data_IF_317623177291
#
_entry.id   IF_317623177291
#
_cell.length_a   1.000
_cell.length_b   1.000
_cell.length_c   1.000
_cell.angle_alpha   90.00
_cell.angle_beta   90.00
_cell.angle_gamma   90.00
#
_symmetry.space_group_name_H-M   'P 1'
#
loop_
_entity.id
_entity.type
_entity.pdbx_description
1 polymer ?
#
# COMPACT_ATOMS: atom_id res chain seq x y z
N UNK A 1 -15.54 10.24 1.10
CA UNK A 1 -14.24 10.81 1.34
C UNK A 1 -13.67 11.53 2.00
N UNK A 2 -12.91 11.25 3.31
CA UNK A 2 -12.37 12.18 4.14
C UNK A 2 -10.75 11.98 3.44
N UNK A 3 -10.32 13.10 3.29
CA UNK A 3 -8.84 13.60 3.10
C UNK A 3 -8.10 13.56 4.10
N UNK A 4 -7.19 13.31 4.72
CA UNK A 4 -6.05 13.57 5.52
C UNK A 4 -4.66 13.92 5.41
N UNK A 5 -4.30 14.71 5.79
CA UNK A 5 -3.02 15.47 5.58
C UNK A 5 -2.43 14.74 7.48
N UNK A 6 -1.41 14.32 7.21
CA UNK A 6 -0.82 14.00 8.44
C UNK A 6 0.79 13.60 8.58
N UNK A 7 1.55 13.70 9.50
CA UNK A 7 2.90 13.40 9.44
C UNK A 7 2.74 11.63 10.23
N UNK A 8 3.32 10.91 9.22
CA UNK A 8 4.06 9.59 9.90
C UNK A 8 5.21 9.41 10.05
N UNK A 9 5.65 8.35 10.89
CA UNK A 9 7.13 8.05 11.70
C UNK A 9 7.39 6.76 10.42
N UNK A 10 8.36 6.77 9.61
CA UNK A 10 9.11 5.35 9.10
C UNK A 10 9.43 4.53 10.76
N UNK A 11 8.95 3.47 10.50
CA UNK A 11 9.58 2.70 11.61
C UNK A 11 9.99 1.48 11.32
N UNK A 12 10.13 0.90 9.76
CA UNK A 12 10.59 -0.25 8.84
C UNK A 12 10.58 0.30 7.50
N UNK A 13 11.67 0.40 6.80
CA UNK A 13 12.17 0.32 5.53
C UNK A 13 12.97 -1.08 5.26
N UNK A 14 12.40 -1.88 4.34
CA UNK A 14 12.88 -2.94 4.57
C UNK A 14 12.87 -3.76 2.85
N UNK A 15 13.83 -4.24 2.71
CA UNK A 15 13.90 -4.81 1.02
C UNK A 15 13.45 -6.19 1.12
N UNK A 16 12.26 -6.32 0.10
CA UNK A 16 11.62 -8.19 0.27
C UNK A 16 12.37 -8.56 -1.25
N UNK A 17 12.27 -7.61 -2.01
CA UNK A 17 13.09 -8.21 -3.34
C UNK A 17 13.78 -7.39 -4.00
N UNK A 18 14.22 -7.92 -5.18
CA UNK A 18 15.10 -6.66 -6.36
C UNK A 18 14.13 -5.94 -6.28
N UNK A 19 14.31 -4.70 -5.94
CA UNK A 19 13.64 -3.15 -6.63
C UNK A 19 12.15 -3.17 -5.84
N UNK A 20 11.81 -3.67 -4.66
CA UNK A 20 10.51 -4.33 -3.36
C UNK A 20 10.82 -4.06 -2.59
N UNK A 21 10.05 -2.65 -2.24
CA UNK A 21 10.23 -2.68 -0.59
C UNK A 21 9.05 -2.76 0.21
N UNK A 22 9.20 -2.96 2.00
CA UNK A 22 8.07 -2.51 2.79
C UNK A 22 8.67 -1.42 3.42
N UNK A 23 7.55 -0.54 3.34
CA UNK A 23 7.78 0.89 4.70
C UNK A 23 6.62 0.16 5.30
N UNK A 24 7.00 1.11 6.75
CA UNK A 24 6.03 1.09 7.60
C UNK A 24 6.04 2.19 8.16
N UNK A 25 4.86 2.65 8.57
CA UNK A 25 4.85 4.24 9.02
C UNK A 25 3.47 4.15 10.33
N UNK A 26 4.40 4.82 11.53
CA UNK A 26 3.43 5.02 12.52
C UNK A 26 2.58 6.23 12.53
N UNK A 27 1.79 6.44 12.93
CA UNK A 27 0.64 7.60 13.18
C UNK A 27 -0.44 7.23 13.24
N UNK A 28 -1.24 8.81 13.08
CA UNK A 28 -2.80 8.63 12.57
C UNK A 28 -2.89 7.76 11.32
N UNK A 29 -3.77 6.87 11.25
CA UNK A 29 -4.56 6.47 10.35
C UNK A 29 -5.76 6.35 9.97
N UNK A 30 -6.03 6.91 10.61
CA UNK A 30 -7.58 7.48 10.94
C UNK A 30 -8.82 7.51 9.92
N UNK A 31 -7.94 8.03 9.28
CA UNK A 31 -8.48 8.27 7.44
C UNK A 31 -8.76 7.40 6.45
N UNK A 32 -7.92 6.37 6.74
CA UNK A 32 -7.97 4.78 5.82
C UNK A 32 -8.62 4.43 6.46
N UNK A 33 -9.72 4.12 5.51
CA UNK A 33 -11.34 3.29 5.94
C UNK A 33 -11.49 1.69 5.16
N UNK A 34 -11.15 1.86 3.81
CA UNK A 34 -11.24 0.55 3.35
C UNK A 34 -9.78 0.11 2.08
N UNK A 35 -10.12 -1.15 1.72
CA UNK A 35 -9.09 -1.66 1.21
C UNK A 35 -9.35 -1.14 -0.37
N UNK A 36 -8.20 -0.76 -0.90
CA UNK A 36 -7.79 0.02 -2.26
C UNK A 36 -8.19 1.37 -2.34
N UNK A 37 -7.59 2.02 -0.80
CA UNK A 37 -7.54 3.65 -0.82
C UNK A 37 -6.17 3.50 -1.21
N UNK A 38 -5.48 4.26 -1.57
CA UNK A 38 -4.10 4.65 -1.22
C UNK A 38 -3.37 6.19 -0.41
N UNK A 39 -2.21 6.26 -0.60
CA UNK A 39 -1.47 7.51 0.00
C UNK A 39 -1.07 8.09 -0.68
N UNK A 40 -0.66 9.62 -0.45
CA UNK A 40 0.36 10.35 -1.11
C UNK A 40 1.81 11.04 -0.36
N UNK A 41 2.96 10.23 -0.56
CA UNK A 41 4.13 10.41 0.07
C UNK A 41 4.62 12.19 -0.20
N UNK A 42 4.90 13.06 0.34
CA UNK A 42 5.55 13.90 0.30
C UNK A 42 6.83 13.94 0.46
N UNK A 43 7.76 13.64 -0.82
CA UNK A 43 9.56 13.25 -0.46
C UNK A 43 10.46 14.63 -0.50
N UNK A 44 11.14 14.68 0.21
CA UNK A 44 12.27 15.80 0.27
C UNK A 44 13.00 16.13 -1.22
N UNK A 45 12.88 17.30 -1.06
CA UNK A 45 13.51 17.65 -2.81
C UNK A 45 12.70 16.88 -4.12
N UNK A 46 11.69 16.45 -3.81
CA UNK A 46 10.43 16.14 -5.13
C UNK A 46 9.43 17.29 -5.21
N UNK A 47 9.07 17.40 -6.25
CA UNK A 47 7.88 18.80 -6.53
C UNK A 47 6.77 17.80 -5.87
N UNK A 48 6.24 16.55 -6.96
CA UNK A 48 5.10 15.82 -6.69
C UNK A 48 5.18 14.48 -5.82
N UNK A 49 4.06 14.83 -4.81
CA UNK A 49 3.67 13.41 -4.15
C UNK A 49 4.26 11.94 -4.84
N UNK A 50 3.97 10.98 -4.21
CA UNK A 50 4.56 10.19 -4.90
C UNK A 50 3.12 8.87 -3.95
N UNK A 51 2.09 8.67 -5.12
CA UNK A 51 0.90 7.69 -5.08
C UNK A 51 1.16 6.28 -4.45
N UNK A 52 1.11 5.55 -3.22
CA UNK A 52 1.46 4.19 -3.08
C UNK A 52 0.17 3.68 -2.78
N UNK A 53 -0.42 2.60 -3.09
CA UNK A 53 -1.54 1.91 -2.56
C UNK A 53 -1.55 1.37 -1.18
N UNK A 54 -2.31 1.17 -0.31
CA UNK A 54 -2.17 1.14 1.36
C UNK A 54 -2.17 -0.96 1.25
N UNK A 55 -1.39 -1.29 1.56
CA UNK A 55 -1.02 -2.78 1.78
C UNK A 55 -2.34 -3.28 2.61
N UNK A 56 -1.95 -2.95 4.23
CA UNK A 56 -2.30 -3.05 5.32
C UNK A 56 -2.37 -1.93 6.15
N UNK A 57 -3.45 -1.36 7.08
CA UNK A 57 -3.17 -0.67 8.10
C UNK A 57 -4.00 -0.96 9.57
N UNK A 58 -3.50 -1.04 10.34
CA UNK A 58 -4.17 -1.61 11.98
C UNK A 58 -3.66 -0.81 13.02
N UNK A 59 -4.00 -0.28 13.65
CA UNK A 59 -3.79 0.39 15.15
C UNK A 59 -2.38 1.86 15.22
N UNK A 60 -2.95 2.29 14.02
CA UNK A 60 -1.75 3.53 14.28
C UNK A 60 -0.62 3.01 13.23
N UNK A 61 -0.45 1.92 12.63
CA UNK A 61 0.66 1.48 11.55
C UNK A 61 0.24 1.43 10.15
N UNK A 62 0.98 1.87 9.39
CA UNK A 62 0.37 2.04 8.02
C UNK A 62 1.52 1.11 7.34
N UNK A 63 1.14 0.16 6.51
CA UNK A 63 2.09 -0.78 5.58
C UNK A 63 1.91 -0.88 4.27
N UNK A 64 3.30 -0.19 3.35
CA UNK A 64 3.14 -0.08 2.19
C UNK A 64 4.14 -1.11 1.93
N UNK A 65 3.91 -1.28 0.29
CA UNK A 65 5.15 -2.03 -0.52
C UNK A 65 5.18 -1.84 -1.60
N UNK A 66 6.40 -0.99 -2.54
CA UNK A 66 6.56 -0.17 -3.15
C UNK A 66 7.72 -0.70 -4.29
N UNK A 67 7.24 -0.40 -5.62
CA UNK A 67 8.26 -1.24 -6.34
C UNK A 67 9.07 0.04 -6.72
N UNK A 68 10.38 -0.06 -6.87
CA UNK A 68 11.48 1.25 -7.44
C UNK A 68 11.51 1.28 -9.11
N UNK A 69 10.76 2.08 -9.36
CA UNK A 69 10.76 3.01 -10.83
C UNK A 69 11.55 3.99 -11.12
N UNK A 70 11.91 4.98 -10.27
CA UNK A 70 12.50 5.77 -10.83
C UNK A 70 12.74 6.57 -9.38
N UNK A 71 13.39 8.21 -9.58
CA UNK A 71 13.67 8.83 -8.98
C UNK A 71 13.64 8.96 -7.51
N UNK A 72 12.15 9.54 -7.70
CA UNK A 72 11.32 9.06 -6.16
C UNK A 72 11.10 8.14 -5.34
N UNK A 73 10.88 7.06 -5.55
CA UNK A 73 10.96 5.47 -5.31
C UNK A 73 12.42 5.56 -4.78
N UNK A 74 13.84 5.37 -6.16
CA UNK A 74 14.81 5.31 -5.39
C UNK A 74 14.85 6.07 -4.08
N UNK A 75 14.40 7.48 -4.11
CA UNK A 75 15.18 8.10 -2.83
C UNK A 75 13.93 7.56 -1.92
N UNK A 76 13.33 6.88 -1.69
CA UNK A 76 12.12 6.41 -0.96
C UNK A 76 13.66 5.00 -0.16
N UNK A 77 14.12 4.73 -0.77
CA UNK A 77 14.60 3.08 -0.46
C UNK A 77 15.40 3.86 1.00
N UNK A 78 16.21 5.17 0.91
CA UNK A 78 17.68 5.47 1.51
C UNK A 78 16.85 5.93 2.88
N UNK A 79 15.45 5.90 3.11
CA UNK A 79 14.80 6.74 4.51
C UNK A 79 14.96 5.72 5.53
N UNK A 80 15.47 6.23 6.55
CA UNK A 80 16.03 5.90 7.77
C UNK A 80 14.78 5.52 8.71
N UNK A 81 14.45 4.89 9.68
CA UNK A 81 13.83 4.24 10.63
C UNK A 81 13.83 5.86 11.48
N UNK A 82 12.61 6.71 11.83
CA UNK A 82 12.65 7.94 12.42
C UNK A 82 12.76 8.84 11.94
N UNK A 83 12.66 8.59 10.31
CA UNK A 83 12.15 9.87 9.11
C UNK A 83 10.82 10.07 9.70
N UNK A 84 10.19 11.59 9.05
CA UNK A 84 8.99 12.35 9.43
C UNK A 84 8.55 12.09 7.97
N UNK A 85 7.65 11.71 7.43
CA UNK A 85 6.93 11.91 6.59
C UNK A 85 5.48 12.73 6.56
N UNK A 86 5.76 13.74 5.61
CA UNK A 86 3.98 14.52 5.11
C UNK A 86 3.64 13.31 4.15
N UNK A 87 2.01 13.02 4.63
CA UNK A 87 1.09 12.02 4.20
C UNK A 87 -0.12 12.64 3.95
N UNK A 88 -0.44 12.56 3.11
CA UNK A 88 -2.03 12.70 2.23
C UNK A 88 -2.78 10.83 2.57
N UNK A 89 -4.06 10.80 3.66
CA UNK A 89 -4.42 9.39 3.67
C UNK A 89 -6.09 10.10 3.22
N UNK A 90 -6.35 8.46 3.19
CA UNK A 90 -7.92 9.06 2.96
C UNK A 90 -7.94 8.74 1.40
N UNK A 91 -7.39 8.65 0.81
CA UNK A 91 -7.84 8.39 -1.01
C UNK A 91 -8.17 7.75 -1.55
N UNK A 92 -9.07 7.72 -2.91
CA UNK A 92 -10.04 6.83 -3.29
C UNK A 92 -10.72 6.04 -2.57
N UNK A 93 -11.55 5.49 -3.37
CA UNK A 93 -12.82 5.11 -2.72
C UNK A 93 -13.24 3.95 -2.53
N UNK A 94 -11.83 3.09 -2.53
CA UNK A 94 -11.42 1.72 -1.56
C UNK A 94 -12.72 0.76 -2.96
N UNK A 95 -12.30 -0.90 -2.27
CA UNK A 95 -13.13 -1.56 -3.28
C UNK A 95 -14.45 -2.03 -2.50
N UNK A 96 -15.34 -2.03 -3.38
CA UNK A 96 -16.81 -2.61 -2.81
C UNK A 96 -16.70 -4.16 -2.47
N UNK A 97 -16.61 -4.32 -0.86
CA UNK A 97 -16.60 -5.60 -0.56
C UNK A 97 -18.21 -6.32 -0.24
N UNK A 98 -19.07 -5.55 -1.05
CA UNK A 98 -20.53 -6.48 -0.75
C UNK A 98 -21.06 -6.62 -1.95
N UNK A 99 -20.15 -6.73 -3.39
CA UNK A 99 -20.00 -6.90 -4.64
C UNK A 99 -19.16 -8.52 -4.57
N UNK A 100 -18.61 -8.32 -3.71
CA UNK A 100 -17.78 -10.75 -4.37
C UNK A 100 -18.62 -11.73 -3.38
N UNK A 101 -20.22 -11.55 -3.89
CA UNK A 101 -20.84 -13.27 -2.58
C UNK A 101 -20.03 -14.12 -1.86
N UNK A 102 -19.80 -14.86 -1.62
CA UNK A 102 -19.80 -15.68 -0.92
C UNK A 102 -18.36 -16.18 -0.76
N UNK A 103 -18.31 -16.44 -2.55
CA UNK A 103 -16.86 -17.00 -2.95
C UNK A 103 -16.18 -15.69 -3.89
N UNK A 104 -15.50 -14.94 -3.38
CA UNK A 104 -15.34 -13.63 -3.86
C UNK A 104 -13.83 -14.03 -4.63
N UNK A 105 -13.42 -13.89 -5.89
CA UNK A 105 -12.23 -14.05 -6.35
C UNK A 105 -11.37 -13.30 -6.63
N UNK A 106 -10.05 -13.21 -6.21
CA UNK A 106 -9.16 -11.52 -6.56
C UNK A 106 -7.70 -11.54 -7.46
N UNK A 107 -7.99 -11.04 -7.99
CA UNK A 107 -6.99 -11.49 -8.83
C UNK A 107 -5.94 -9.91 -8.77
N UNK A 108 -4.82 -10.16 -8.98
CA UNK A 108 -3.67 -9.22 -8.81
C UNK A 108 -2.59 -9.78 -9.28
N UNK A 109 -1.70 -8.76 -9.76
CA UNK A 109 -0.38 -9.22 -10.68
C UNK A 109 0.64 -7.47 -10.20
N UNK A 110 2.34 -7.80 -10.20
CA UNK A 110 3.29 -6.83 -9.37
C UNK A 110 2.23 -6.39 -8.76
N UNK A 111 2.44 -4.94 -8.84
CA UNK A 111 2.26 -3.89 -7.57
C UNK A 111 0.44 -3.65 -7.10
N UNK A 112 -0.32 -4.76 -8.03
CA UNK A 112 -1.47 -4.75 -8.12
C UNK A 112 -2.00 -5.63 -6.61
N UNK A 113 -0.52 -6.54 -6.20
CA UNK A 113 -0.75 -7.32 -5.42
C UNK A 113 -1.19 -6.85 -3.96
N UNK A 114 -0.19 -5.80 -3.19
CA UNK A 114 -0.05 -5.65 -2.36
C UNK A 114 -1.49 -4.66 -1.50
N UNK A 115 -2.83 -4.09 -2.50
CA UNK A 115 -4.03 -3.43 -2.22
C UNK A 115 -4.83 -4.91 -2.25
N UNK A 116 -4.33 -6.07 -2.73
CA UNK A 116 -5.30 -6.69 -2.35
C UNK A 116 -5.13 -7.57 -0.48
N UNK A 117 -4.21 -7.61 -0.01
CA UNK A 117 -4.09 -8.11 1.31
C UNK A 117 -5.04 -7.91 2.06
N UNK A 118 -5.20 -6.55 2.27
CA UNK A 118 -5.92 -6.33 3.35
C UNK A 118 -7.78 -6.57 2.97
N UNK A 119 -7.92 -6.44 1.93
CA UNK A 119 -9.32 -7.02 0.90
C UNK A 119 -9.41 -8.25 1.23
N UNK A 120 -8.35 -9.08 0.89
CA UNK A 120 -8.72 -10.51 1.48
C UNK A 120 -8.36 -11.00 2.78
N UNK A 121 -8.11 -10.11 3.60
CA UNK A 121 -7.66 -9.79 5.07
C UNK A 121 -9.86 -9.60 5.47
N UNK A 122 -10.35 -8.96 5.31
CA UNK A 122 -11.60 -7.75 5.47
C UNK A 122 -12.40 -8.92 5.07
N UNK A 123 -12.73 -9.97 3.95
CA UNK A 123 -13.43 -10.73 3.31
C UNK A 123 -13.45 -12.08 4.06
N UNK A 124 -12.26 -12.53 4.36
CA UNK A 124 -12.07 -13.94 5.09
C UNK A 124 -12.12 -13.42 6.56
N UNK A 125 -12.27 -12.37 7.45
CA UNK A 125 -12.86 -12.01 8.45
C UNK A 125 -14.42 -11.98 8.69
N UNK A 126 -14.98 -11.88 7.28
CA UNK A 126 -16.38 -11.77 7.83
C UNK A 126 -16.82 -13.51 7.00
N UNK A 127 -16.10 -14.37 6.99
CA UNK A 127 -16.43 -15.69 6.86
C UNK A 127 -16.69 -16.35 5.41
N UNK A 128 -16.38 -15.47 4.40
CA UNK A 128 -16.39 -15.80 3.02
C UNK A 128 -15.30 -16.47 2.64
N UNK A 129 -15.37 -17.30 1.97
CA UNK A 129 -14.29 -18.22 0.97
C UNK A 129 -13.19 -17.12 -0.21
N UNK A 130 -12.07 -16.84 0.30
CA UNK A 130 -11.50 -16.03 -0.86
C UNK A 130 -10.56 -17.00 -1.66
N UNK A 131 -10.71 -16.60 -2.88
CA UNK A 131 -9.36 -17.55 -3.93
C UNK A 131 -9.08 -16.11 -4.26
N UNK A 132 -6.98 -16.56 -3.97
CA UNK A 132 -6.50 -15.44 -4.97
C UNK A 132 -5.64 -15.79 -5.95
N UNK A 133 -6.00 -15.15 -7.23
CA UNK A 133 -5.19 -15.59 -8.67
C UNK A 133 -4.23 -14.39 -8.83
N UNK A 134 -2.96 -14.72 -7.94
CA UNK A 134 -1.44 -13.87 -8.41
C UNK A 134 -0.77 -14.47 -9.23
N UNK A 135 -0.40 -13.16 -9.78
CA UNK A 135 0.59 -13.59 -11.32
C UNK A 135 1.75 -12.23 -10.91
N UNK A 136 3.46 -12.53 -11.48
CA UNK A 136 4.12 -11.47 -11.70
C UNK A 136 4.25 -10.81 -12.86
N UNK A 137 4.45 -9.56 -13.13
CA UNK A 137 4.87 -9.51 -14.39
C UNK A 137 6.33 -9.91 -14.71
N UNK A 138 6.21 -10.30 -16.12
CA UNK A 138 7.72 -11.07 -17.18
C UNK A 138 8.77 -9.56 -16.98
N UNK A 139 9.72 -10.34 -16.44
CA UNK A 139 11.15 -9.22 -16.21
C UNK A 139 11.27 -8.83 -17.83
N UNK A 140 12.01 -8.14 -18.29
CA UNK A 140 12.48 -7.45 -19.79
C UNK A 140 13.18 -8.53 -20.36
N UNK A 141 13.52 -9.60 -19.50
CA UNK A 141 14.28 -10.92 -20.03
C UNK A 141 13.92 -11.85 -20.25
N UNK A 142 12.68 -11.91 -19.98
CA UNK A 142 11.90 -13.37 -20.13
C UNK A 142 11.01 -12.96 -21.20
N UNK A 143 10.83 -11.31 -22.00
CA UNK A 143 9.77 -11.69 -22.89
C UNK A 143 10.67 -11.80 -24.12
#
# INVERSE_FOLDING_TARGET
>A
MIVKQTTLIVTENTRLADGIYRLRLAGDTSAITAPGQFVNLKLSGFFLRRPISVCDWENGELTLIYKVLGHGTEAMTGMAVGTELDVLTGLGNGFDVSRGGEHPLLVGGGVGIPPLYSLAKRLTAQGKRVTCLLYTSPSPRDR
#
